data_IF_616448683294
#
_entry.id   IF_616448683294
#
_cell.length_a   1.000
_cell.length_b   1.000
_cell.length_c   1.000
_cell.angle_alpha   90.00
_cell.angle_beta   90.00
_cell.angle_gamma   90.00
#
_symmetry.space_group_name_H-M   'P 1'
#
loop_
_entity.id
_entity.type
_entity.pdbx_description
1 polymer ?
#
# COMPACT_ATOMS: atom_id res chain seq x y z
N UNK A 1 -19.69 4.67 1.18
CA UNK A 1 -20.22 5.27 -0.25
C UNK A 1 -19.08 6.31 -0.61
N UNK A 2 -18.73 7.16 0.04
CA UNK A 2 -17.51 8.76 -0.31
C UNK A 2 -16.73 8.53 -0.57
N UNK A 3 -15.65 7.65 -0.15
CA UNK A 3 -14.62 6.85 0.22
C UNK A 3 -14.21 6.47 -1.43
N UNK A 4 -15.38 5.56 -1.34
CA UNK A 4 -15.56 4.54 -2.96
C UNK A 4 -15.32 5.31 -4.25
N UNK A 5 -15.83 6.66 -4.03
CA UNK A 5 -16.39 7.13 -5.52
C UNK A 5 -15.43 7.88 -5.72
N UNK A 6 -14.70 7.96 -4.61
CA UNK A 6 -13.08 9.15 -5.04
C UNK A 6 -11.88 7.71 -5.34
N UNK A 7 -11.69 6.23 -5.89
CA UNK A 7 -10.87 4.82 -5.57
C UNK A 7 -10.51 4.55 -4.78
N UNK A 8 -10.54 5.06 -3.55
CA UNK A 8 -10.52 4.18 -2.27
C UNK A 8 -10.90 3.37 -1.62
N UNK A 9 -10.76 1.90 -1.10
CA UNK A 9 -11.10 0.91 -0.78
C UNK A 9 -11.22 0.96 0.93
N UNK A 10 -12.30 1.54 1.38
CA UNK A 10 -12.56 1.70 3.13
C UNK A 10 -13.05 0.44 3.40
N UNK A 11 -12.39 0.15 4.55
CA UNK A 11 -12.38 -0.89 5.74
C UNK A 11 -12.77 -0.81 6.79
N UNK A 12 -13.74 -1.35 7.09
CA UNK A 12 -14.62 -1.49 8.38
C UNK A 12 -13.70 -2.45 9.34
N UNK A 13 -13.36 -1.77 10.45
CA UNK A 13 -13.06 -2.37 11.68
C UNK A 13 -14.04 -2.81 12.58
N UNK A 14 -13.72 -3.58 12.78
CA UNK A 14 -15.46 -3.95 14.14
C UNK A 14 -15.81 -3.76 15.24
N UNK A 15 -13.99 -3.24 15.57
CA UNK A 15 -14.12 -2.66 17.32
C UNK A 15 -12.87 -1.50 17.51
N UNK A 16 -13.13 -0.67 17.92
CA UNK A 16 -12.06 0.29 18.45
C UNK A 16 -10.94 -0.57 18.95
N UNK A 17 -9.65 -0.20 18.99
CA UNK A 17 -8.39 -0.42 19.54
C UNK A 17 -7.33 0.60 19.50
N UNK A 18 -6.63 0.65 19.89
CA UNK A 18 -5.50 2.16 20.31
C UNK A 18 -4.22 1.34 18.49
N UNK A 19 -3.92 2.71 17.86
CA UNK A 19 -3.12 2.57 16.79
C UNK A 19 -3.78 1.45 15.72
N UNK A 20 -5.24 1.75 15.32
CA UNK A 20 -5.87 0.44 14.71
C UNK A 20 -5.31 -0.86 14.42
N UNK A 21 -5.30 -1.37 13.21
CA UNK A 21 -5.13 -2.92 12.53
C UNK A 21 -4.06 -2.78 12.19
N UNK A 22 -3.74 -1.58 10.84
CA UNK A 22 -2.74 -1.40 9.91
C UNK A 22 -1.33 -1.41 10.40
N UNK A 23 -1.28 -0.20 11.62
CA UNK A 23 0.20 0.03 12.42
C UNK A 23 0.21 -1.04 13.58
N UNK A 24 -0.51 -1.85 14.03
CA UNK A 24 -0.09 -2.83 14.52
C UNK A 24 0.77 -4.25 14.34
N UNK A 25 0.29 -3.98 12.79
CA UNK A 25 1.04 -5.23 11.89
C UNK A 25 2.30 -4.65 11.21
N UNK A 26 2.25 -3.18 11.40
CA UNK A 26 3.29 -3.03 10.98
C UNK A 26 4.59 -2.96 12.01
N UNK A 27 4.19 -2.42 13.14
CA UNK A 27 4.87 -2.18 14.38
C UNK A 27 5.32 -3.81 14.50
N UNK A 28 4.40 -4.74 14.92
CA UNK A 28 5.12 -6.29 15.16
C UNK A 28 6.14 -6.22 14.05
N UNK A 29 5.56 -6.53 13.10
CA UNK A 29 7.23 -6.77 11.78
C UNK A 29 8.27 -5.97 12.18
N UNK A 30 8.08 -4.56 12.15
CA UNK A 30 9.17 -4.01 13.07
C UNK A 30 9.85 -4.13 14.02
N UNK A 31 9.23 -4.68 15.12
CA UNK A 31 9.97 -4.87 16.43
C UNK A 31 11.16 -5.78 15.75
N UNK A 32 10.27 -6.92 15.39
CA UNK A 32 11.00 -8.30 15.11
C UNK A 32 12.40 -7.94 13.81
N UNK A 33 12.37 -7.05 13.13
CA UNK A 33 13.41 -6.42 12.07
C UNK A 33 14.24 -5.39 12.77
N UNK A 34 14.34 -4.99 13.85
CA UNK A 34 15.13 -4.44 15.01
C UNK A 34 15.86 -5.29 15.40
N UNK A 35 15.65 -6.44 16.11
CA UNK A 35 15.90 -7.62 17.02
C UNK A 35 17.03 -8.11 15.71
N UNK A 36 16.61 -8.54 14.68
CA UNK A 36 17.02 -9.39 13.90
C UNK A 36 18.09 -9.09 13.04
N UNK A 37 17.96 -7.56 13.11
CA UNK A 37 19.57 -6.16 12.71
C UNK A 37 20.37 -6.26 14.06
N UNK A 38 19.88 -6.10 15.17
CA UNK A 38 20.76 -5.49 16.39
C UNK A 38 21.20 -6.78 16.39
N UNK A 39 20.75 -7.66 16.79
CA UNK A 39 21.29 -9.30 16.84
C UNK A 39 22.42 -9.96 15.67
N UNK A 40 22.77 -9.13 14.57
CA UNK A 40 23.45 -9.42 13.77
C UNK A 40 23.17 -10.50 12.85
N UNK A 41 21.90 -11.26 12.88
CA UNK A 41 21.47 -12.20 11.68
C UNK A 41 20.64 -11.84 10.82
N UNK A 42 21.14 -10.37 9.99
CA UNK A 42 20.64 -9.78 8.94
C UNK A 42 20.99 -7.93 8.84
N UNK A 43 21.83 -7.71 7.95
CA UNK A 43 21.28 -6.06 7.74
C UNK A 43 20.06 -5.82 7.39
N UNK A 44 20.23 -4.49 6.89
CA UNK A 44 18.82 -3.65 7.05
C UNK A 44 18.56 -4.21 5.25
N UNK A 45 18.89 -4.23 4.42
CA UNK A 45 19.45 -4.55 3.06
C UNK A 45 18.91 -5.93 2.86
N UNK A 46 19.74 -6.29 3.72
CA UNK A 46 18.93 -7.83 3.69
C UNK A 46 17.79 -8.40 3.81
N UNK A 47 17.63 -7.71 5.18
CA UNK A 47 16.11 -7.77 5.79
C UNK A 47 15.09 -7.29 4.73
N UNK A 48 15.12 -5.85 4.15
CA UNK A 48 14.54 -5.71 2.87
C UNK A 48 14.23 -6.41 1.74
N UNK A 49 15.53 -6.93 1.45
CA UNK A 49 15.56 -8.02 0.28
C UNK A 49 14.81 -8.81 0.51
N UNK A 50 14.58 -9.91 1.05
CA UNK A 50 14.10 -10.72 2.07
C UNK A 50 12.34 -10.69 1.56
N UNK A 51 12.09 -9.18 1.94
CA UNK A 51 10.88 -8.85 1.77
C UNK A 51 10.38 -8.66 0.28
N UNK A 52 11.26 -7.80 -0.06
CA UNK A 52 11.25 -7.48 -1.52
C UNK A 52 11.32 -8.26 -2.84
N UNK A 53 11.77 -9.60 -2.40
CA UNK A 53 12.02 -10.03 -3.20
C UNK A 53 11.53 -11.79 -2.45
N UNK A 54 10.47 -11.33 -1.61
CA UNK A 54 10.15 -12.78 -0.93
C UNK A 54 8.49 -12.58 -0.28
N UNK A 55 8.73 -12.37 0.88
CA UNK A 55 6.72 -12.51 1.11
C UNK A 55 6.51 -11.30 1.13
N UNK A 56 7.01 -9.90 0.74
CA UNK A 56 6.40 -8.86 0.31
C UNK A 56 6.03 -8.47 -0.60
N UNK A 57 6.29 -9.72 -2.18
CA UNK A 57 5.74 -9.36 -2.85
C UNK A 57 4.55 -10.55 -3.42
N UNK A 58 4.85 -11.24 -2.45
CA UNK A 58 2.95 -12.06 -2.21
C UNK A 58 1.90 -11.53 -1.32
N UNK A 59 2.22 -10.52 -0.31
CA UNK A 59 1.54 -9.86 0.56
C UNK A 59 0.70 -8.35 -0.65
N UNK A 60 1.75 -7.98 -1.44
CA UNK A 60 1.59 -7.06 -2.65
C UNK A 60 0.05 -7.27 -3.05
N UNK A 61 -0.06 -8.43 -3.82
CA UNK A 61 -1.06 -8.69 -5.13
C UNK A 61 -2.04 -9.84 -3.84
N UNK A 62 -1.87 -10.49 -2.60
CA UNK A 62 -3.30 -11.21 -2.06
C UNK A 62 -2.63 -11.22 -0.99
N UNK A 63 -3.49 -11.21 0.04
CA UNK A 63 -3.34 -10.93 1.83
C UNK A 63 -2.75 -12.20 2.62
N UNK A 64 -2.35 -11.87 3.61
CA UNK A 64 -2.07 -12.94 4.23
C UNK A 64 -2.66 -14.47 4.83
N UNK A 65 -4.11 -14.02 4.88
CA UNK A 65 -4.28 -15.59 5.16
C UNK A 65 -5.01 -16.44 3.65
N UNK A 66 -4.94 -15.36 2.52
CA UNK A 66 -5.18 -15.68 1.31
C UNK A 66 -3.95 -17.02 0.85
N UNK A 67 -2.68 -16.17 1.16
CA UNK A 67 -1.51 -16.84 0.60
C UNK A 67 -1.39 -18.04 1.76
N UNK A 68 -1.67 -17.51 3.25
CA UNK A 68 -1.49 -19.64 3.90
C UNK A 68 -2.68 -20.36 3.21
N UNK A 69 -3.69 -19.56 2.74
CA UNK A 69 -4.83 -20.63 2.36
C UNK A 69 -4.25 -21.66 1.08
N UNK A 70 -3.51 -20.78 0.19
CA UNK A 70 -2.59 -21.60 -0.59
C UNK A 70 -1.71 -22.72 -0.04
N UNK A 71 -1.28 -21.96 0.33
CA UNK A 71 -0.08 -22.85 0.89
C UNK A 71 -0.73 -24.16 2.26
N UNK A 72 -1.95 -23.94 2.63
CA UNK A 72 -2.82 -25.66 2.97
C UNK A 72 -3.15 -26.27 1.72
N UNK A 73 -2.99 -26.28 0.53
CA UNK A 73 -3.45 -26.56 -0.47
C UNK A 73 -5.05 -27.16 -0.44
N UNK A 74 -5.31 -28.17 -1.11
CA UNK A 74 -6.91 -28.21 -1.36
C UNK A 74 -7.55 -28.95 -0.09
N UNK A 75 -6.87 -28.71 1.26
CA UNK A 75 -7.61 -29.04 2.71
C UNK A 75 -7.24 -27.79 3.03
N UNK A 76 -6.93 -26.32 2.99
CA UNK A 76 -6.88 -25.45 3.04
C UNK A 76 -7.02 -24.54 4.40
N UNK A 77 -7.16 -24.04 4.62
CA UNK A 77 -6.47 -23.16 6.01
C UNK A 77 -6.26 -24.45 7.34
N UNK A 78 -7.48 -24.82 7.66
CA UNK A 78 -7.80 -25.59 8.88
C UNK A 78 -6.36 -26.78 8.59
N UNK A 79 -6.46 -27.35 7.41
CA UNK A 79 -4.60 -28.63 7.37
C UNK A 79 -3.61 -27.24 7.59
N UNK A 80 -3.62 -26.09 6.88
CA UNK A 80 -2.09 -25.34 7.27
C UNK A 80 -2.68 -25.08 8.80
N UNK A 81 -3.13 -24.75 9.76
CA UNK A 81 -3.06 -24.18 11.14
C UNK A 81 -2.77 -25.30 11.84
N UNK A 82 -3.10 -26.58 11.81
CA UNK A 82 -2.65 -28.07 12.20
C UNK A 82 -1.43 -28.12 12.53
N UNK A 83 -1.18 -27.55 11.34
CA UNK A 83 1.23 -27.38 11.03
C UNK A 83 1.34 -27.08 11.93
N UNK A 84 1.25 -25.81 12.60
CA UNK A 84 1.75 -24.28 13.33
C UNK A 84 1.24 -25.36 15.09
N UNK A 85 0.27 -26.34 15.09
CA UNK A 85 0.11 -26.90 16.88
C UNK A 85 0.94 -26.43 18.14
N UNK A 86 2.29 -26.97 17.97
CA UNK A 86 3.03 -26.88 18.99
C UNK A 86 4.00 -26.20 18.45
N UNK A 87 4.22 -25.54 17.55
CA UNK A 87 5.22 -24.28 17.08
C UNK A 87 4.68 -22.87 17.27
N UNK A 88 3.26 -22.63 17.49
CA UNK A 88 2.45 -21.73 17.94
C UNK A 88 3.20 -21.44 18.98
N UNK A 89 3.49 -22.12 20.18
CA UNK A 89 4.16 -21.83 21.47
C UNK A 89 5.99 -21.19 20.95
N UNK A 90 6.46 -21.59 20.54
CA UNK A 90 8.06 -21.35 20.12
C UNK A 90 8.33 -20.19 19.98
N UNK A 91 9.28 -19.62 20.99
CA UNK A 91 9.68 -18.45 21.24
C UNK A 91 10.94 -17.56 19.65
N UNK A 92 9.64 -18.27 18.44
CA UNK A 92 10.68 -17.59 16.95
C UNK A 92 10.94 -16.60 17.16
N UNK A 93 9.90 -15.35 17.78
CA UNK A 93 9.57 -13.86 17.11
C UNK A 93 10.05 -13.67 18.85
N UNK A 94 10.74 -12.06 18.96
CA UNK A 94 10.71 -11.00 19.68
C UNK A 94 9.46 -10.28 20.03
N UNK A 95 8.56 -9.91 19.15
CA UNK A 95 7.32 -8.80 18.56
C UNK A 95 6.93 -8.56 19.79
N UNK A 96 6.95 -9.35 21.12
CA UNK A 96 6.48 -8.67 22.35
C UNK A 96 7.50 -7.84 23.48
N UNK A 97 9.30 -8.11 22.64
CA UNK A 97 9.66 -7.12 23.44
C UNK A 97 10.51 -5.99 22.16
N UNK A 98 10.85 -5.39 22.67
CA UNK A 98 11.76 -3.78 22.20
C UNK A 98 13.25 -3.91 22.67
N UNK A 99 13.87 -3.57 21.43
CA UNK A 99 15.44 -3.69 21.84
C UNK A 99 15.46 -2.13 22.90
N UNK A 100 16.28 -2.32 23.02
CA UNK A 100 17.00 -1.00 23.88
C UNK A 100 17.15 0.19 22.86
N UNK A 101 16.44 1.75 22.80
CA UNK A 101 16.27 2.16 22.37
C UNK A 101 17.50 3.48 22.32
N UNK A 102 18.51 2.74 22.16
CA UNK A 102 19.35 3.66 22.64
C UNK A 102 20.78 4.35 21.13
N UNK A 103 21.39 5.10 21.63
CA UNK A 103 22.45 5.80 20.37
C UNK A 103 22.75 4.87 19.42
N UNK A 104 23.39 3.64 19.95
CA UNK A 104 24.38 2.69 18.83
C UNK A 104 23.33 2.23 18.39
N UNK A 105 22.16 1.74 18.74
CA UNK A 105 21.08 1.00 17.42
C UNK A 105 20.62 1.99 16.96
N UNK A 106 20.66 3.13 17.20
CA UNK A 106 19.60 4.20 16.25
C UNK A 106 21.10 4.48 14.86
N UNK A 107 22.18 4.46 15.22
CA UNK A 107 23.67 4.67 14.66
C UNK A 107 23.79 3.80 13.70
N UNK A 108 23.34 2.47 14.05
CA UNK A 108 23.47 0.89 13.46
C UNK A 108 22.19 1.32 12.32
N UNK A 109 21.28 1.17 12.67
CA UNK A 109 20.21 1.50 11.61
C UNK A 109 20.34 2.28 10.34
N UNK A 110 20.30 3.95 11.08
CA UNK A 110 20.93 4.72 10.00
C UNK A 110 21.63 4.98 9.36
N UNK A 111 23.07 3.84 9.77
CA UNK A 111 24.17 4.09 8.73
C UNK A 111 23.63 2.91 7.97
N UNK A 112 23.10 1.92 7.97
CA UNK A 112 22.89 0.68 6.94
C UNK A 112 22.07 1.45 6.27
N UNK A 113 20.94 2.06 6.41
CA UNK A 113 19.90 2.49 5.87
C UNK A 113 20.39 3.52 4.89
N UNK A 114 21.07 4.54 4.67
CA UNK A 114 22.13 5.83 4.45
C UNK A 114 23.04 5.33 3.05
N UNK A 115 23.66 3.48 3.28
CA UNK A 115 24.40 2.86 2.60
C UNK A 115 23.45 2.27 1.53
N UNK A 116 22.15 1.52 2.00
CA UNK A 116 21.64 0.93 1.33
C UNK A 116 20.60 2.08 0.52
N UNK A 117 20.48 3.32 0.42
CA UNK A 117 19.94 4.51 -0.02
C UNK A 117 20.95 4.54 -1.53
N UNK A 118 22.28 4.22 -1.43
CA UNK A 118 23.06 4.29 -2.31
C UNK A 118 23.00 6.02 -2.88
N UNK A 119 23.60 6.62 -2.15
CA UNK A 119 23.37 8.18 -2.55
C UNK A 119 21.75 9.14 -3.32
N UNK A 120 20.96 8.02 -3.45
CA UNK A 120 20.01 9.10 -3.69
C UNK A 120 19.17 9.66 -2.87
N UNK A 121 18.59 10.92 -3.13
CA UNK A 121 17.98 11.69 -2.40
C UNK A 121 16.29 10.99 -2.12
N UNK A 122 15.53 11.57 -0.93
CA UNK A 122 14.56 11.09 -0.71
C UNK A 122 13.46 11.38 -1.49
N UNK A 123 13.37 12.43 -2.33
CA UNK A 123 12.43 12.73 -3.60
C UNK A 123 12.48 11.84 -4.43
N UNK A 124 14.00 10.87 -4.86
CA UNK A 124 14.40 9.83 -6.05
C UNK A 124 13.76 8.84 -5.71
N UNK A 125 13.88 8.32 -4.35
CA UNK A 125 13.20 7.53 -3.60
C UNK A 125 11.68 7.41 -3.83
N UNK A 126 11.25 8.23 -3.58
CA UNK A 126 9.91 8.71 -3.21
C UNK A 126 9.04 8.71 -4.63
N UNK A 127 10.02 8.99 -5.76
CA UNK A 127 9.61 8.67 -7.03
C UNK A 127 9.28 7.47 -8.01
N UNK A 128 10.66 6.52 -7.47
CA UNK A 128 11.13 5.25 -7.67
C UNK A 128 9.90 4.16 -7.34
N UNK A 129 9.36 4.42 -5.87
CA UNK A 129 8.39 4.10 -4.93
C UNK A 129 6.88 4.22 -5.58
N UNK A 130 7.06 5.44 -5.62
CA UNK A 130 5.14 5.62 -6.36
C UNK A 130 5.66 5.08 -7.73
N UNK A 131 6.60 5.28 -8.58
CA UNK A 131 6.02 5.09 -10.35
C UNK A 131 6.12 3.03 -10.26
N UNK A 132 6.58 2.40 -9.10
CA UNK A 132 6.48 1.34 -9.05
C UNK A 132 5.17 0.84 -8.49
N UNK A 133 4.63 1.35 -7.32
CA UNK A 133 3.07 1.26 -6.81
C UNK A 133 2.36 1.39 -8.11
N UNK A 134 2.34 2.47 -8.34
CA UNK A 134 1.64 2.36 -9.88
C UNK A 134 1.56 1.40 -11.08
N UNK A 135 2.87 0.69 -10.72
CA UNK A 135 3.55 0.23 -12.38
C UNK A 135 2.52 -2.01 -11.35
N UNK A 136 3.01 -1.54 -10.21
CA UNK A 136 2.22 -3.26 -9.66
C UNK A 136 0.82 -2.68 -9.66
N UNK A 137 -0.12 -1.92 -9.79
CA UNK A 137 -1.59 -1.85 -9.62
C UNK A 137 -1.85 -1.60 -11.08
N UNK A 138 -1.60 -1.43 -12.23
CA UNK A 138 -1.77 -1.66 -13.17
C UNK A 138 -1.50 -2.60 -14.09
N UNK A 139 -0.43 -3.54 -13.56
CA UNK A 139 -0.42 -4.99 -14.05
C UNK A 139 -1.19 -5.69 -13.17
N UNK A 140 -1.76 -5.54 -11.66
CA UNK A 140 -2.47 -6.80 -11.38
C UNK A 140 -3.89 -6.10 -11.34
N UNK A 141 -4.31 -5.08 -12.38
CA UNK A 141 -5.41 -4.59 -12.81
C UNK A 141 -5.73 -5.79 -14.45
N UNK A 142 -4.99 -5.74 -15.04
CA UNK A 142 -4.66 -6.82 -16.10
C UNK A 142 -4.91 -8.43 -16.24
N UNK A 143 -4.49 -9.12 -14.65
CA UNK A 143 -4.79 -10.08 -14.18
C UNK A 143 -6.34 -10.79 -14.32
N UNK A 144 -6.34 -12.23 -14.04
CA UNK A 144 -7.38 -12.80 -13.69
C UNK A 144 -8.53 -12.56 -15.00
N UNK A 145 -7.82 -13.26 -16.21
CA UNK A 145 -8.64 -12.71 -17.52
C UNK A 145 -9.43 -11.42 -17.73
N UNK A 146 -8.64 -10.50 -17.21
CA UNK A 146 -8.88 -8.43 -17.35
C UNK A 146 -9.71 -8.54 -16.06
N UNK A 147 -9.95 -9.26 -15.13
CA UNK A 147 -10.66 -8.99 -14.53
C UNK A 147 -10.27 -7.55 -13.25
N UNK A 148 -8.99 -8.14 -12.95
CA UNK A 148 -7.95 -7.60 -11.97
C UNK A 148 -7.84 -8.04 -10.94
N UNK A 149 -7.38 -7.57 -9.90
CA UNK A 149 -7.19 -8.19 -8.85
C UNK A 149 -6.71 -7.43 -7.75
N UNK A 150 -7.31 -7.32 -6.58
CA UNK A 150 -6.96 -7.08 -5.15
C UNK A 150 -7.08 -5.34 -5.61
N UNK A 151 -5.97 -4.53 -5.13
CA UNK A 151 -5.85 -3.44 -5.67
C UNK A 151 -5.98 -2.85 -7.41
N UNK A 152 -5.39 -3.74 -8.18
CA UNK A 152 -5.66 -3.45 -9.48
C UNK A 152 -7.35 -3.84 -9.76
N UNK A 153 -7.98 -4.24 -9.02
CA UNK A 153 -9.27 -3.85 -9.54
C UNK A 153 -10.30 -2.88 -9.24
N UNK A 154 -9.40 -2.60 -8.18
CA UNK A 154 -10.01 -0.81 -7.46
C UNK A 154 -9.45 -0.12 -8.43
N UNK A 155 -8.33 0.07 -8.49
CA UNK A 155 -7.38 0.82 -9.66
C UNK A 155 -8.42 0.84 -10.94
N UNK A 156 -8.87 -0.11 -11.55
CA UNK A 156 -9.40 -0.59 -12.96
C UNK A 156 -10.54 0.46 -12.81
N UNK A 157 -11.58 -0.48 -11.82
CA UNK A 157 -12.74 0.34 -11.93
C UNK A 157 -13.11 1.92 -12.18
N UNK A 158 -11.87 2.20 -11.10
CA UNK A 158 -11.87 3.99 -10.83
C UNK A 158 -11.13 4.56 -12.10
N UNK A 159 -10.24 4.24 -12.94
CA UNK A 159 -9.65 4.86 -13.94
C UNK A 159 -10.76 4.78 -14.70
N UNK A 160 -11.42 3.89 -15.21
CA UNK A 160 -12.77 3.55 -15.98
C UNK A 160 -13.75 4.59 -15.54
N UNK A 161 -14.30 4.76 -14.22
CA UNK A 161 -14.65 6.02 -14.04
C UNK A 161 -14.53 6.97 -14.57
N UNK A 162 -13.15 7.33 -14.26
CA UNK A 162 -12.61 8.93 -14.97
C UNK A 162 -12.33 8.93 -16.04
N UNK A 163 -12.39 8.30 -16.70
CA UNK A 163 -12.29 7.84 -18.09
C UNK A 163 -14.04 8.63 -18.61
N UNK A 164 -15.12 7.65 -17.84
CA UNK A 164 -16.34 8.37 -18.33
C UNK A 164 -16.85 9.86 -18.29
N UNK A 165 -15.69 9.92 -17.30
CA UNK A 165 -16.03 11.74 -16.66
C UNK A 165 -15.33 12.27 -17.54
N UNK A 166 -14.32 12.20 -17.91
CA UNK A 166 -13.42 13.03 -18.63
C UNK A 166 -14.34 13.35 -19.91
N UNK A 167 -14.53 11.68 -20.85
CA UNK A 167 -15.75 12.15 -21.95
C UNK A 167 -16.82 12.55 -21.76
N UNK A 168 -17.44 12.95 -20.85
CA UNK A 168 -18.55 13.79 -20.55
C UNK A 168 -17.88 15.53 -20.44
N UNK A 169 -18.18 16.38 -21.78
CA UNK A 169 -18.32 17.67 -21.97
C UNK A 169 -18.29 17.96 -20.64
N UNK A 170 -17.28 19.41 -20.07
CA UNK A 170 -18.40 20.26 -19.26
C UNK A 170 -19.45 20.55 -20.06
N UNK A 171 -20.61 20.14 -19.48
CA UNK A 171 -22.06 21.47 -19.57
C UNK A 171 -21.62 22.33 -19.31
N UNK A 172 -21.45 23.62 -19.76
CA UNK A 172 -21.50 24.77 -19.25
C UNK A 172 -22.37 25.08 -18.10
N UNK A 173 -21.61 25.81 -16.82
CA UNK A 173 -22.94 25.59 -16.01
C UNK A 173 -23.86 27.09 -16.40
N UNK A 174 -25.31 26.82 -16.10
CA UNK A 174 -26.20 28.08 -16.49
C UNK A 174 -25.76 29.66 -16.58
N UNK A 175 -24.89 29.63 -15.34
CA UNK A 175 -24.55 31.04 -15.44
C UNK A 175 -23.70 31.29 -16.63
N UNK A 176 -22.69 30.49 -17.10
CA UNK A 176 -21.19 30.49 -17.87
C UNK A 176 -22.02 31.37 -19.05
N UNK A 177 -23.46 30.50 -19.41
CA UNK A 177 -24.25 30.72 -20.77
C UNK A 177 -24.90 32.08 -20.58
N UNK A 178 -25.11 32.39 -19.55
CA UNK A 178 -25.82 33.99 -19.60
C UNK A 178 -24.45 35.30 -19.20
N UNK A 179 -23.49 34.51 -19.29
CA UNK A 179 -22.39 35.98 -19.26
C UNK A 179 -21.87 35.97 -21.04
N UNK A 180 -22.50 35.40 -21.82
CA UNK A 180 -22.19 35.42 -23.30
C UNK A 180 -23.17 36.40 -24.14
N UNK A 181 -24.46 36.97 -23.64
CA UNK A 181 -25.23 37.75 -24.45
C UNK A 181 -25.42 38.97 -23.97
N UNK A 182 -24.55 40.08 -24.03
CA UNK A 182 -24.78 41.33 -24.44
C UNK A 182 -23.81 42.38 -24.68
N UNK A 183 -23.56 42.38 -26.24
CA UNK A 183 -22.77 43.41 -26.92
C UNK A 183 -23.38 44.76 -26.55
N UNK A 184 -23.35 45.57 -25.95
CA UNK A 184 -23.90 46.97 -25.97
C UNK A 184 -23.84 47.79 -26.57
N UNK A 185 -25.11 48.13 -27.69
CA UNK A 185 -25.65 48.96 -28.77
C UNK A 185 -24.99 50.63 -28.86
N UNK A 186 -23.97 50.93 -29.60
CA UNK A 186 -23.61 52.35 -30.03
C UNK A 186 -25.05 53.31 -30.23
N UNK A 187 -25.26 53.97 -28.98
CA UNK A 187 -25.96 54.79 -29.24
C UNK A 187 -25.55 56.18 -30.66
N UNK A 188 -26.03 56.57 -31.69
CA UNK A 188 -25.79 57.30 -32.77
C UNK A 188 -26.23 59.41 -32.01
N UNK A 189 -25.38 59.86 -31.88
CA UNK A 189 -26.10 61.30 -31.80
C UNK A 189 -26.02 62.00 -32.33
N UNK A 190 -27.06 62.56 -32.52
CA UNK A 190 -27.39 63.26 -33.57
C UNK A 190 -26.74 64.92 -33.06
#
# INVERSE_FOLDING_TARGET
>A
EMYASIGMKPVVIRKEIEAFVGDRLLEAAWREALWLIKDGICTVEELDDIMRYGFGLRWAQMGMFQVYRVAGGEAGMRHFMAQFGPCLKWPWTKLMDVPEFNDELVDLIATQSDDQAHGLSIRELEKIRDDNLVAIMEALSKQNKGKGWGAGALHKDYTKQLAKLAAKKPTASKAAEKAKAEKPKKKKKG
#
